data_IF_730262712815
#
_entry.id   IF_730262712815
#
_cell.length_a   1.000
_cell.length_b   1.000
_cell.length_c   1.000
_cell.angle_alpha   90.00
_cell.angle_beta   90.00
_cell.angle_gamma   90.00
#
_symmetry.space_group_name_H-M   'P 1'
#
loop_
_entity.id
_entity.type
_entity.pdbx_description
1 polymer ?
#
# COMPACT_ATOMS: atom_id res chain seq x y z
N UNK A 1 1.23 -15.61 -20.34
CA UNK A 1 1.00 -16.56 -21.32
C UNK A 1 2.18 -16.25 -21.91
N UNK A 2 2.82 -14.98 -22.45
CA UNK A 2 3.95 -14.78 -23.55
C UNK A 2 5.01 -15.65 -22.52
N UNK A 3 5.21 -15.45 -21.42
CA UNK A 3 6.82 -15.91 -20.82
C UNK A 3 6.91 -17.18 -20.70
N UNK A 4 5.91 -17.79 -20.33
CA UNK A 4 5.36 -19.29 -20.91
C UNK A 4 5.44 -19.90 -22.09
N UNK A 5 5.54 -19.16 -23.15
CA UNK A 5 5.33 -19.25 -24.62
C UNK A 5 7.14 -19.43 -24.81
N UNK A 6 7.54 -18.45 -24.25
CA UNK A 6 9.09 -18.10 -24.73
C UNK A 6 9.66 -19.35 -24.24
N UNK A 7 9.55 -19.75 -22.96
CA UNK A 7 10.11 -20.29 -22.36
C UNK A 7 9.80 -22.01 -22.89
N UNK A 8 8.99 -21.82 -24.06
CA UNK A 8 8.95 -23.20 -24.61
C UNK A 8 7.77 -24.46 -24.30
N UNK A 9 6.67 -23.89 -23.05
CA UNK A 9 5.57 -24.44 -22.74
C UNK A 9 4.88 -24.11 -24.30
N UNK A 10 4.09 -25.42 -24.22
CA UNK A 10 3.16 -25.78 -25.20
C UNK A 10 1.90 -25.29 -25.31
N UNK A 11 1.05 -24.41 -26.06
CA UNK A 11 0.32 -23.23 -25.66
C UNK A 11 -0.89 -23.80 -24.98
N UNK A 12 -1.30 -25.53 -25.73
CA UNK A 12 -2.72 -25.83 -25.26
C UNK A 12 -2.30 -26.88 -23.49
N UNK A 13 -1.15 -26.34 -23.38
CA UNK A 13 -0.74 -26.48 -21.27
C UNK A 13 -1.10 -25.09 -20.43
N UNK A 14 -1.20 -24.20 -21.50
CA UNK A 14 -1.53 -22.66 -20.77
C UNK A 14 -2.51 -22.19 -20.74
N UNK A 15 -3.22 -22.28 -19.52
CA UNK A 15 -4.50 -21.69 -18.90
C UNK A 15 -4.23 -20.09 -18.80
N UNK A 16 -4.94 -19.59 -19.04
CA UNK A 16 -5.34 -18.21 -18.53
C UNK A 16 -6.34 -17.92 -17.75
N UNK A 17 -6.10 -17.93 -16.20
CA UNK A 17 -7.09 -17.83 -15.21
C UNK A 17 -7.89 -16.74 -14.68
N UNK A 18 -6.90 -15.76 -14.69
CA UNK A 18 -6.76 -14.13 -14.24
C UNK A 18 -5.90 -14.54 -12.83
N UNK A 19 -6.02 -13.62 -11.79
CA UNK A 19 -5.63 -13.56 -10.50
C UNK A 19 -6.42 -13.94 -9.55
N UNK A 20 -6.30 -15.16 -9.01
CA UNK A 20 -7.27 -15.50 -8.29
C UNK A 20 -7.47 -14.91 -6.56
N UNK A 21 -6.29 -14.31 -6.28
CA UNK A 21 -5.83 -13.41 -4.81
C UNK A 21 -6.80 -11.91 -5.23
N UNK A 22 -7.24 -11.37 -6.63
CA UNK A 22 -8.11 -10.36 -6.45
C UNK A 22 -9.71 -11.29 -6.18
N UNK A 23 -10.19 -12.30 -6.44
CA UNK A 23 -11.65 -13.18 -6.18
C UNK A 23 -11.19 -13.25 -4.38
N UNK A 24 -10.52 -13.43 -4.11
CA UNK A 24 -10.11 -13.68 -2.91
C UNK A 24 -10.18 -12.51 -1.79
N UNK A 25 -9.70 -11.54 -2.96
CA UNK A 25 -9.52 -9.91 -1.91
C UNK A 25 -11.26 -9.19 -2.07
N UNK A 26 -11.69 -9.30 -3.26
CA UNK A 26 -13.30 -8.84 -3.11
C UNK A 26 -14.16 -9.80 -2.54
N UNK A 27 -14.08 -11.08 -2.40
CA UNK A 27 -14.40 -12.05 -1.14
C UNK A 27 -14.73 -11.55 0.10
N UNK A 28 -13.47 -11.07 0.21
CA UNK A 28 -13.48 -10.77 2.09
C UNK A 28 -14.03 -9.54 2.32
N UNK A 29 -13.46 -8.71 1.38
CA UNK A 29 -13.66 -7.44 1.42
C UNK A 29 -15.66 -7.33 1.87
N UNK A 30 -16.25 -8.31 1.08
CA UNK A 30 -18.01 -7.91 1.11
C UNK A 30 -18.04 -8.86 2.62
N UNK A 31 -17.27 -10.00 3.20
CA UNK A 31 -17.61 -10.76 4.64
C UNK A 31 -17.38 -9.34 5.53
N UNK A 32 -16.10 -8.90 5.90
CA UNK A 32 -15.93 -8.09 6.31
C UNK A 32 -16.66 -6.56 6.79
N UNK A 33 -17.52 -6.16 5.19
CA UNK A 33 -18.25 -5.04 5.48
C UNK A 33 -19.66 -5.63 5.99
N UNK A 34 -19.82 -7.00 5.76
CA UNK A 34 -20.84 -7.58 6.37
C UNK A 34 -20.81 -7.77 8.39
N UNK A 35 -19.79 -7.95 8.42
CA UNK A 35 -19.44 -8.48 9.79
C UNK A 35 -18.25 -7.51 10.59
N UNK A 36 -18.35 -6.66 10.74
CA UNK A 36 -17.52 -5.66 10.80
C UNK A 36 -17.02 -5.62 12.25
N UNK A 37 -16.96 -6.71 13.51
CA UNK A 37 -16.71 -7.07 14.75
C UNK A 37 -15.23 -7.15 14.56
N UNK A 38 -14.91 -7.33 13.69
CA UNK A 38 -12.89 -8.41 13.55
C UNK A 38 -11.97 -7.25 13.69
N UNK A 39 -12.93 -5.82 13.34
CA UNK A 39 -12.26 -4.18 13.27
C UNK A 39 -12.28 -3.75 14.51
N UNK A 40 -11.31 -3.64 15.57
CA UNK A 40 -11.31 -2.89 16.88
C UNK A 40 -12.16 -1.78 16.46
N UNK A 41 -12.66 -1.07 17.84
CA UNK A 41 -13.05 0.20 17.89
C UNK A 41 -12.06 1.33 17.97
N UNK A 42 -10.81 0.89 18.40
CA UNK A 42 -9.69 2.06 18.24
C UNK A 42 -9.34 2.46 16.88
N UNK A 43 -9.32 1.20 16.09
CA UNK A 43 -8.40 1.25 14.72
C UNK A 43 -9.63 2.20 13.90
N UNK A 44 -10.63 2.11 14.35
CA UNK A 44 -11.89 3.06 13.14
C UNK A 44 -11.96 4.44 13.95
N UNK A 45 -11.78 4.34 15.19
CA UNK A 45 -11.80 5.63 15.97
C UNK A 45 -10.41 6.29 15.29
N UNK A 46 -9.43 6.06 15.15
CA UNK A 46 -7.89 6.35 14.62
C UNK A 46 -7.97 7.21 13.25
N UNK A 47 -8.75 6.59 12.46
CA UNK A 47 -8.39 7.15 10.86
C UNK A 47 -9.92 7.52 10.82
N UNK A 48 -11.19 7.90 11.76
CA UNK A 48 -11.69 8.70 11.70
C UNK A 48 -12.20 9.91 11.20
N UNK A 49 -12.11 10.83 10.03
CA UNK A 49 -12.19 12.34 9.43
C UNK A 49 -10.94 12.47 8.97
N UNK A 50 -9.97 11.57 8.69
CA UNK A 50 -8.77 11.64 7.99
C UNK A 50 -8.26 11.29 6.95
N UNK A 51 -7.41 11.58 5.95
CA UNK A 51 -7.18 10.72 5.00
C UNK A 51 -6.24 10.21 5.58
N UNK A 52 -6.55 8.26 5.25
CA UNK A 52 -5.67 7.76 5.82
C UNK A 52 -4.72 7.23 4.96
N UNK A 53 -3.41 7.43 5.01
CA UNK A 53 -1.97 6.44 4.51
C UNK A 53 -1.92 5.29 4.95
N UNK A 54 -2.01 3.93 4.38
CA UNK A 54 -1.86 2.80 4.95
C UNK A 54 -0.55 2.86 4.53
N UNK A 55 0.03 1.95 5.18
CA UNK A 55 2.28 2.09 5.05
C UNK A 55 2.25 0.61 5.28
N UNK A 56 2.85 0.02 3.80
CA UNK A 56 3.72 -0.99 4.14
C UNK A 56 4.53 -1.61 3.64
N UNK A 57 5.93 -1.47 4.96
CA UNK A 57 7.42 -1.63 3.91
C UNK A 57 7.48 -2.74 4.53
N UNK A 58 8.85 -3.76 4.27
CA UNK A 58 9.25 -4.83 4.62
C UNK A 58 10.21 -5.05 4.19
N UNK A 59 10.77 -5.02 2.69
CA UNK A 59 11.71 -5.70 1.76
C UNK A 59 12.93 -5.31 2.20
N UNK A 60 14.03 -6.57 2.09
CA UNK A 60 15.21 -6.25 2.74
C UNK A 60 16.33 -5.43 2.20
N UNK A 61 15.68 -5.02 0.77
CA UNK A 61 16.60 -4.15 -0.19
C UNK A 61 16.54 -2.85 0.40
N UNK A 62 15.58 -2.56 1.17
CA UNK A 62 15.73 -1.30 1.69
C UNK A 62 15.71 -1.12 2.97
N UNK A 63 16.73 -2.10 3.49
CA UNK A 63 16.79 -2.25 4.66
C UNK A 63 18.34 -1.16 5.46
N UNK A 64 18.08 -0.79 6.57
CA UNK A 64 19.36 0.43 6.87
C UNK A 64 19.12 2.30 7.14
N UNK A 65 20.09 2.55 6.07
CA UNK A 65 19.77 4.21 5.48
C UNK A 65 18.68 4.42 5.05
N UNK A 66 18.24 3.54 3.84
CA UNK A 66 17.22 3.69 3.50
C UNK A 66 15.92 3.90 3.26
N UNK A 67 15.94 2.46 4.81
CA UNK A 67 14.57 2.75 5.03
C UNK A 67 14.63 3.85 6.09
N UNK A 68 15.43 4.19 6.56
CA UNK A 68 15.04 5.32 7.69
C UNK A 68 14.65 6.52 6.97
N UNK A 69 14.73 7.12 5.34
CA UNK A 69 14.60 7.62 4.88
C UNK A 69 13.21 8.14 4.74
N UNK A 70 12.57 6.63 4.77
CA UNK A 70 11.02 6.56 4.46
C UNK A 70 10.26 6.83 5.82
N UNK A 71 11.11 6.02 6.73
CA UNK A 71 10.25 6.82 8.41
C UNK A 71 10.68 8.25 8.23
N UNK A 72 11.47 9.04 7.70
CA UNK A 72 12.12 10.42 7.94
C UNK A 72 10.83 11.41 6.79
N UNK A 73 10.57 10.89 5.91
CA UNK A 73 9.70 11.07 4.76
C UNK A 73 8.38 10.92 5.72
N UNK A 74 7.71 9.93 6.39
CA UNK A 74 6.07 10.37 6.57
C UNK A 74 6.33 10.68 8.21
N UNK A 75 7.38 11.13 9.11
CA UNK A 75 7.55 11.98 9.73
C UNK A 75 7.47 13.46 9.48
N UNK A 76 7.96 13.92 8.58
CA UNK A 76 7.95 15.27 7.75
C UNK A 76 6.85 15.29 7.24
N UNK A 77 6.23 14.74 6.20
CA UNK A 77 5.28 14.50 5.83
C UNK A 77 3.63 15.19 6.72
N UNK A 78 3.75 14.15 7.97
CA UNK A 78 2.75 14.31 8.81
C UNK A 78 2.64 15.81 9.55
N UNK A 79 3.82 16.37 10.01
CA UNK A 79 3.60 17.56 10.33
C UNK A 79 3.50 18.99 10.15
N UNK A 80 3.34 18.72 8.55
CA UNK A 80 3.14 19.78 7.55
C UNK A 80 1.14 19.44 7.29
N UNK A 81 0.85 18.21 7.22
CA UNK A 81 -0.94 18.05 7.38
C UNK A 81 -1.77 17.18 8.12
N UNK A 82 -2.26 18.38 8.95
CA UNK A 82 -3.10 17.82 9.91
C UNK A 82 -4.39 17.37 9.55
N UNK A 83 -4.54 16.65 8.25
CA UNK A 83 -6.28 16.27 7.88
C UNK A 83 -5.65 14.94 7.51
N UNK A 84 -3.99 14.50 8.23
CA UNK A 84 -3.77 12.93 6.94
C UNK A 84 -3.60 12.52 8.65
N UNK A 85 -3.23 11.33 8.50
CA UNK A 85 -2.93 10.24 9.17
C UNK A 85 -2.44 8.70 8.54
N UNK A 86 -1.56 8.49 9.13
CA UNK A 86 -0.83 7.34 8.64
C UNK A 86 -0.86 5.79 9.79
N UNK A 87 -1.73 4.76 9.03
CA UNK A 87 -1.71 3.33 9.81
C UNK A 87 0.22 2.48 9.26
N UNK A 88 -0.01 2.27 10.11
CA UNK A 88 1.31 1.21 9.70
C UNK A 88 1.72 -0.44 10.62
N UNK A 89 0.94 -0.84 10.34
CA UNK A 89 1.08 -2.63 10.47
C UNK A 89 2.78 -2.92 10.58
N UNK A 90 3.58 -2.96 11.48
CA UNK A 90 4.64 -2.70 11.79
C UNK A 90 5.22 -4.38 11.65
N UNK A 91 6.05 -4.43 10.17
CA UNK A 91 6.40 -5.94 10.66
C UNK A 91 7.61 -6.66 11.79
N UNK A 92 7.53 -7.83 12.13
CA UNK A 92 8.06 -8.00 13.37
C UNK A 92 9.84 -7.92 13.01
N UNK A 93 10.01 -8.06 11.56
CA UNK A 93 12.04 -7.92 11.72
C UNK A 93 12.43 -7.21 12.46
N UNK A 94 13.36 -7.11 13.26
CA UNK A 94 14.28 -5.75 14.19
C UNK A 94 14.78 -4.72 12.32
N UNK A 95 15.16 -5.25 11.85
CA UNK A 95 15.45 -4.65 10.65
C UNK A 95 14.55 -3.16 10.19
N UNK A 96 13.05 -3.72 10.23
CA UNK A 96 11.78 -2.72 10.35
C UNK A 96 11.41 -2.21 11.59
N UNK A 97 11.07 -3.07 12.59
CA UNK A 97 10.77 -2.41 14.12
C UNK A 97 11.01 -1.43 14.69
N UNK A 98 12.92 -1.49 14.49
CA UNK A 98 13.90 -0.67 15.05
C UNK A 98 13.20 0.30 14.68
N UNK A 99 13.99 1.36 13.96
CA UNK A 99 13.46 2.18 13.70
C UNK A 99 12.61 2.67 13.08
N UNK A 100 11.58 2.13 12.67
CA UNK A 100 9.80 2.21 12.55
C UNK A 100 10.06 2.95 14.13
N UNK A 101 9.85 2.20 15.36
CA UNK A 101 10.13 2.51 16.98
C UNK A 101 10.51 4.10 17.25
N UNK A 102 12.21 4.02 16.60
CA UNK A 102 12.55 5.04 17.13
C UNK A 102 12.26 6.48 16.27
N UNK A 103 12.26 6.41 15.10
CA UNK A 103 11.32 7.70 14.12
C UNK A 103 10.26 8.01 13.80
N UNK A 104 9.28 7.26 14.40
CA UNK A 104 7.75 7.40 13.94
C UNK A 104 7.10 6.82 15.20
N UNK A 105 7.83 6.80 16.40
CA UNK A 105 7.46 6.63 17.73
C UNK A 105 6.51 7.17 18.13
N UNK A 106 5.72 7.73 19.01
CA UNK A 106 5.17 8.71 19.78
C UNK A 106 5.06 10.19 18.96
N UNK A 107 4.52 10.26 17.34
CA UNK A 107 3.92 11.38 17.05
C UNK A 107 2.48 11.41 16.45
N UNK A 108 2.17 12.14 16.82
CA UNK A 108 0.68 12.31 16.46
C UNK A 108 0.03 11.99 15.39
N UNK A 109 -0.73 11.47 15.02
CA UNK A 109 -1.51 11.01 13.56
C UNK A 109 -0.71 9.54 13.21
N UNK A 110 0.39 9.38 13.49
CA UNK A 110 1.20 8.49 12.89
C UNK A 110 0.85 7.33 14.08
N UNK A 111 0.14 5.99 13.66
CA UNK A 111 -0.66 4.68 14.21
C UNK A 111 0.50 3.49 13.70
N UNK A 112 1.78 3.19 14.74
CA UNK A 112 1.89 1.74 14.50
C UNK A 112 1.26 1.00 15.38
N UNK A 113 1.00 -0.13 14.77
CA UNK A 113 -0.27 -1.16 14.97
C UNK A 113 0.58 -2.98 14.64
N UNK A 114 0.71 -3.78 15.63
CA UNK A 114 0.76 -4.95 15.12
C UNK A 114 0.76 -5.41 14.08
N UNK A 115 0.83 -6.60 13.08
CA UNK A 115 0.69 -7.03 12.22
C UNK A 115 -0.51 -7.64 11.72
N UNK A 116 -1.41 -7.00 10.52
CA UNK A 116 -2.93 -7.91 11.09
C UNK A 116 -2.75 -8.79 9.93
N UNK A 117 -4.32 -9.97 10.58
CA UNK A 117 -4.92 -10.79 9.81
C UNK A 117 -5.33 -10.31 8.39
N UNK A 118 -5.46 -11.36 7.22
CA UNK A 118 -5.61 -11.00 6.16
C UNK A 118 -7.14 -9.91 6.14
N UNK A 119 -8.54 -10.19 6.82
CA UNK A 119 -9.45 -9.44 6.77
C UNK A 119 -9.31 -8.17 6.97
N UNK A 120 -8.96 -8.04 8.69
CA UNK A 120 -8.38 -6.94 9.10
C UNK A 120 -7.58 -5.68 8.11
N UNK A 121 -6.60 -5.84 7.34
CA UNK A 121 -5.54 -5.94 6.36
C UNK A 121 -6.28 -5.35 5.35
N UNK A 122 -6.96 -6.26 4.68
CA UNK A 122 -8.10 -5.74 3.69
C UNK A 122 -9.22 -4.68 3.69
N UNK A 123 -9.79 -4.41 5.20
CA UNK A 123 -10.44 -3.35 5.58
C UNK A 123 -9.73 -2.08 5.72
N UNK A 124 -8.53 -2.12 6.28
CA UNK A 124 -7.44 -1.07 6.07
C UNK A 124 -7.23 -0.90 4.99
N UNK A 125 -7.01 -1.41 3.51
CA UNK A 125 -6.96 -0.89 2.39
C UNK A 125 -7.97 -0.43 1.78
N UNK A 126 -9.01 -0.93 2.50
CA UNK A 126 -10.43 -0.50 1.60
C UNK A 126 -10.73 0.91 2.74
N UNK A 127 -10.37 1.43 3.27
CA UNK A 127 -10.77 2.70 3.98
C UNK A 127 -9.47 3.70 3.50
N UNK A 128 -8.15 3.00 3.02
CA UNK A 128 -7.15 3.95 2.80
C UNK A 128 -7.52 5.18 1.82
N UNK A 129 -7.28 5.93 1.78
CA UNK A 129 -7.15 7.47 1.04
C UNK A 129 -6.17 7.09 0.14
N UNK A 130 -4.45 6.41 0.03
CA UNK A 130 -3.27 6.15 -0.77
C UNK A 130 -2.84 5.19 0.04
N UNK A 131 -2.45 4.31 -0.66
CA UNK A 131 -1.85 3.21 0.02
C UNK A 131 0.17 3.40 -0.55
N UNK A 132 1.13 3.56 0.64
CA UNK A 132 2.49 3.52 0.41
C UNK A 132 2.93 2.18 0.55
N UNK A 133 3.82 1.51 -0.49
CA UNK A 133 3.83 -0.02 0.03
C UNK A 133 4.92 -0.28 -0.57
N UNK A 134 6.02 -1.40 -0.57
CA UNK A 134 6.87 -2.00 -1.27
C UNK A 134 6.88 -3.48 -1.54
N UNK A 135 5.53 -3.98 -1.56
CA UNK A 135 4.94 -4.99 -0.95
C UNK A 135 4.04 -5.42 -2.76
N UNK A 136 4.61 -6.57 -3.68
CA UNK A 136 3.97 -6.81 -5.09
C UNK A 136 3.00 -7.00 -4.92
N UNK A 137 2.09 -7.93 -3.75
CA UNK A 137 0.77 -8.28 -3.36
C UNK A 137 -0.33 -7.19 -3.29
N UNK A 138 0.65 -6.00 -2.53
CA UNK A 138 0.07 -4.55 -2.20
C UNK A 138 -0.36 -4.28 -3.65
N UNK A 139 0.45 -4.39 -4.59
CA UNK A 139 0.37 -3.37 -5.94
C UNK A 139 -0.87 -4.32 -6.38
N UNK A 140 -0.94 -5.53 -6.56
CA UNK A 140 -1.85 -6.29 -7.04
C UNK A 140 -3.44 -6.14 -6.78
N UNK A 141 -3.48 -6.04 -5.40
CA UNK A 141 -4.91 -6.53 -4.57
C UNK A 141 -5.13 -4.45 -4.69
N UNK A 142 -4.55 -3.81 -4.29
CA UNK A 142 -4.93 -2.75 -3.67
C UNK A 142 -5.79 -1.53 -5.23
N UNK A 143 -5.58 -1.74 -6.24
CA UNK A 143 -6.07 -1.16 -7.38
C UNK A 143 -7.71 -1.77 -7.33
N UNK A 144 -7.54 -3.25 -7.50
CA UNK A 144 -9.20 -3.87 -7.51
C UNK A 144 -9.84 -3.03 -6.21
N UNK A 145 -9.68 -2.25 -4.98
CA UNK A 145 -10.30 -1.56 -4.19
C UNK A 145 -10.40 0.03 -4.54
N UNK A 146 -9.82 0.36 -5.83
CA UNK A 146 -10.14 1.70 -6.30
C UNK A 146 -9.12 2.61 -5.86
N UNK A 147 -7.72 1.86 -4.77
CA UNK A 147 -7.01 2.74 -4.09
C UNK A 147 -5.62 3.27 -5.00
N UNK A 148 -5.38 4.85 -5.24
CA UNK A 148 -3.80 5.38 -5.94
C UNK A 148 -2.77 4.39 -4.87
N UNK A 149 -1.69 3.70 -5.20
CA UNK A 149 -0.48 3.06 -4.68
C UNK A 149 0.54 3.88 -5.27
N UNK A 150 1.48 4.20 -4.53
CA UNK A 150 2.95 5.07 -4.10
C UNK A 150 3.56 3.83 -4.11
N UNK A 151 4.81 3.40 -4.34
CA UNK A 151 5.18 1.96 -4.71
C UNK A 151 6.83 2.64 -3.94
N UNK A 152 7.06 2.65 -2.85
CA UNK A 152 8.81 2.69 -2.35
C UNK A 152 9.82 1.51 -3.02
N UNK A 153 10.12 1.84 -4.18
CA UNK A 153 10.99 0.88 -4.46
C UNK A 153 11.74 1.83 -6.06
N UNK A 154 12.72 1.47 -6.22
CA UNK A 154 13.67 1.61 -7.49
C UNK A 154 13.35 0.74 -8.67
N UNK A 155 12.60 -0.06 -8.52
CA UNK A 155 12.19 -0.94 -9.51
C UNK A 155 10.85 -2.01 -8.99
N UNK A 156 9.68 -2.44 -9.82
CA UNK A 156 9.03 -3.53 -9.87
C UNK A 156 8.49 -4.33 -10.43
N UNK A 157 8.10 -5.49 -10.52
CA UNK A 157 8.45 -6.70 -11.66
C UNK A 157 6.84 -6.77 -11.52
N UNK A 158 6.05 -5.76 -11.39
CA UNK A 158 4.61 -5.43 -11.77
C UNK A 158 4.21 -4.36 -12.30
N UNK A 159 5.20 -4.26 -13.52
CA UNK A 159 4.93 -2.94 -14.79
C UNK A 159 3.81 -2.34 -15.33
N UNK A 160 2.69 -3.77 -15.11
CA UNK A 160 1.32 -3.27 -16.00
C UNK A 160 0.15 -2.40 -14.49
N UNK A 161 0.63 -2.27 -12.86
CA UNK A 161 -0.12 -1.58 -12.89
C UNK A 161 0.47 -0.05 -13.13
N UNK A 162 1.36 0.03 -13.42
CA UNK A 162 2.04 1.48 -13.64
C UNK A 162 1.98 1.79 -15.35
N UNK A 163 1.56 0.96 -16.42
CA UNK A 163 1.51 0.97 -17.70
C UNK A 163 -0.26 1.31 -17.60
N UNK A 164 -1.21 0.99 -16.46
CA UNK A 164 -2.09 0.97 -16.40
C UNK A 164 -2.64 2.26 -15.40
N UNK A 165 -1.67 3.04 -14.84
CA UNK A 165 -1.95 4.12 -14.29
C UNK A 165 -3.04 4.59 -12.62
N UNK A 166 -2.70 3.32 -12.40
CA UNK A 166 -3.53 2.77 -11.11
C UNK A 166 -2.01 2.81 -10.03
N UNK A 167 -0.83 2.51 -10.22
CA UNK A 167 0.15 2.57 -9.53
C UNK A 167 1.53 3.35 -10.02
N UNK A 168 1.83 3.93 -9.09
CA UNK A 168 3.33 4.95 -9.30
C UNK A 168 4.57 4.29 -8.54
N UNK A 169 5.51 4.76 -9.64
CA UNK A 169 6.89 3.99 -8.35
C UNK A 169 7.86 5.50 -8.16
N UNK A 170 7.47 5.31 -6.98
CA UNK A 170 8.13 7.10 -6.49
C UNK A 170 9.72 6.87 -6.08
N UNK A 171 10.26 5.58 -6.12
CA UNK A 171 11.45 5.23 -5.20
C UNK A 171 12.31 5.49 -3.69
N UNK A 172 12.56 5.75 -3.17
CA UNK A 172 12.81 5.38 -1.87
C UNK A 172 13.40 6.72 -0.95
N UNK A 173 13.67 7.86 -1.62
CA UNK A 173 14.10 8.95 -0.95
C UNK A 173 12.80 10.10 -0.43
N UNK A 174 13.61 10.74 0.52
CA UNK A 174 12.69 11.18 0.91
C UNK A 174 11.60 12.34 0.46
N UNK A 175 12.61 13.15 -0.55
CA UNK A 175 11.63 13.87 -1.17
C UNK A 175 10.63 13.06 -2.21
N UNK A 176 10.89 12.01 -3.12
CA UNK A 176 10.29 11.97 -3.33
C UNK A 176 9.07 11.10 -3.05
N UNK A 177 9.13 10.75 -2.25
CA UNK A 177 8.12 9.91 -1.17
C UNK A 177 6.91 11.28 -1.15
N UNK A 178 7.75 12.07 -0.12
CA UNK A 178 6.55 13.17 0.08
C UNK A 178 6.35 13.71 -0.75
N UNK A 179 6.49 14.36 -2.02
CA UNK A 179 6.48 15.12 -3.24
C UNK A 179 5.09 13.66 -3.79
N UNK A 180 5.32 12.58 -3.72
CA UNK A 180 3.87 11.86 -4.21
C UNK A 180 2.87 11.60 -3.55
N UNK A 181 2.91 11.70 -2.84
CA UNK A 181 1.87 11.74 -1.24
C UNK A 181 1.52 13.19 -1.36
N UNK A 182 2.20 14.47 -1.61
CA UNK A 182 1.54 15.72 -1.97
C UNK A 182 1.13 15.43 -3.18
N UNK A 183 1.22 15.68 -4.32
CA UNK A 183 0.74 15.53 -5.56
C UNK A 183 -1.19 14.85 -5.21
N UNK A 184 -0.83 13.62 -4.57
CA UNK A 184 -2.09 12.79 -4.89
C UNK A 184 -3.43 13.64 -3.79
N UNK A 185 -2.68 14.52 -2.94
CA UNK A 185 -3.52 15.15 -2.52
C UNK A 185 -4.06 16.54 -2.51
N UNK A 186 -2.68 16.84 -3.51
CA UNK A 186 -3.44 18.48 -3.95
C UNK A 186 -3.89 18.57 -5.67
N UNK A 187 -3.93 17.05 -6.01
CA UNK A 187 -4.73 17.32 -7.48
C UNK A 187 -5.76 16.16 -7.47
N UNK A 188 -6.82 16.31 -7.01
CA UNK A 188 -8.13 15.81 -7.25
C UNK A 188 -8.10 15.37 -8.51
N UNK A 189 -7.92 15.65 -9.92
CA UNK A 189 -8.03 14.69 -11.10
C UNK A 189 -6.73 13.40 -10.71
N UNK A 190 -5.68 13.58 -10.72
CA UNK A 190 -4.75 12.62 -10.23
C UNK A 190 -4.87 12.22 -9.58
N UNK A 191 -5.63 12.03 -8.64
CA UNK A 191 -6.46 11.24 -7.20
C UNK A 191 -7.39 10.26 -8.45
N UNK A 192 -8.54 11.13 -9.03
CA UNK A 192 -9.32 10.71 -9.52
C UNK A 192 -8.93 9.43 -10.30
N UNK A 193 -7.72 9.82 -11.38
CA UNK A 193 -7.39 8.83 -12.62
C UNK A 193 -6.96 8.05 -12.09
N UNK A 194 -5.97 7.78 -11.12
CA UNK A 194 -5.36 6.59 -10.46
C UNK A 194 -6.22 5.87 -9.91
N UNK A 195 -7.02 6.41 -8.84
CA UNK A 195 -8.42 5.63 -8.33
C UNK A 195 -9.67 4.85 -9.14
N UNK A 196 -9.89 5.65 -10.44
CA UNK A 196 -10.66 5.04 -11.05
C UNK A 196 -9.84 3.83 -12.36
N UNK A 197 -8.45 4.13 -12.62
CA UNK A 197 -7.13 3.03 -13.23
C UNK A 197 -8.03 1.91 -13.20
N UNK A 198 -8.12 0.75 -14.57
CA UNK A 198 -8.65 -0.65 -14.17
C UNK A 198 -7.92 -1.19 -13.92
N UNK A 199 -7.44 -2.52 -12.86
CA UNK A 199 -6.58 -3.03 -12.59
C UNK A 199 -6.17 -3.87 -13.22
N UNK A 200 -5.38 -4.08 -13.88
CA UNK A 200 -4.54 -4.89 -14.78
C UNK A 200 -4.77 -6.82 -14.83
N UNK A 201 -4.49 -6.77 -13.13
CA UNK A 201 -4.16 -8.22 -12.61
C UNK A 201 -5.40 -9.15 -12.15
#
# INVERSE_FOLDING_TARGET
QKALLSEGIPQNKIFVTGNTVIDALLWVKQEVCKNPHDISSDLKNTIHGKKMILVTGHRRESFGKTFEQICLAIRDFVALHPDVCFVYPVHLNPNVKEPVHRILGNIDRIHLIEPLSYAPFVWLMDHAYVILTDSGGVQEEAPSLGKPVLVMRENTERPEGIDAGCVQLIGVERNRIVEGISRLLSDDNLYRNMSQAKNPY
#
